data_IF_579584146285
#
_entry.id   IF_579584146285
#
_cell.length_a   1.000
_cell.length_b   1.000
_cell.length_c   1.000
_cell.angle_alpha   90.00
_cell.angle_beta   90.00
_cell.angle_gamma   90.00
#
_symmetry.space_group_name_H-M   'P 1'
#
loop_
_entity.id
_entity.type
_entity.pdbx_description
1 polymer ?
#
# COMPACT_ATOMS: atom_id res chain seq x y z
N UNK A 1 15.89 17.00 10.56
CA UNK A 1 14.56 16.53 11.00
C UNK A 1 13.92 16.88 12.37
N UNK A 2 12.82 17.37 12.36
CA UNK A 2 12.10 17.16 13.44
C UNK A 2 11.32 16.10 13.87
N UNK A 3 11.09 15.80 14.69
CA UNK A 3 10.56 14.39 15.17
C UNK A 3 8.91 15.18 14.37
N UNK A 4 8.43 13.89 14.09
CA UNK A 4 6.54 13.68 13.83
C UNK A 4 5.99 14.01 15.33
N UNK A 5 5.09 14.96 15.06
CA UNK A 5 4.19 15.18 16.18
C UNK A 5 3.25 14.45 17.13
N UNK A 6 3.62 12.88 16.23
CA UNK A 6 2.89 12.01 16.71
C UNK A 6 4.19 10.89 17.03
N UNK A 7 3.61 9.86 17.98
CA UNK A 7 3.66 8.35 17.28
C UNK A 7 3.47 7.65 15.93
N UNK A 8 3.73 7.27 15.13
CA UNK A 8 3.68 6.43 14.07
C UNK A 8 4.27 5.47 13.34
N UNK A 9 2.80 4.01 13.59
CA UNK A 9 3.47 3.01 12.87
C UNK A 9 2.54 2.51 11.62
N UNK A 10 2.66 1.62 10.61
CA UNK A 10 1.95 1.01 9.59
C UNK A 10 1.65 2.09 8.29
N UNK A 11 1.93 3.17 7.97
CA UNK A 11 1.72 4.23 7.33
C UNK A 11 2.63 4.19 6.20
N UNK A 12 1.60 4.68 5.00
CA UNK A 12 2.13 4.96 3.83
C UNK A 12 3.14 5.82 3.76
N UNK A 13 4.16 5.63 2.76
CA UNK A 13 5.67 6.84 2.95
C UNK A 13 5.73 7.38 1.63
N UNK A 14 5.66 8.66 0.93
CA UNK A 14 5.88 8.65 -0.61
C UNK A 14 6.38 10.23 -0.36
N UNK A 15 7.38 10.67 -1.52
CA UNK A 15 7.79 11.94 -1.76
C UNK A 15 7.51 12.15 -3.26
N UNK A 16 7.18 13.78 -3.34
CA UNK A 16 7.08 14.56 -4.60
C UNK A 16 7.92 15.46 -3.95
N UNK A 17 8.61 16.07 -5.26
CA UNK A 17 9.62 16.93 -5.48
C UNK A 17 10.23 17.01 -3.75
N UNK A 18 10.27 18.06 -3.08
CA UNK A 18 11.09 17.93 -1.80
C UNK A 18 10.01 17.75 -0.40
N UNK A 19 8.97 17.38 -0.93
CA UNK A 19 7.57 16.94 0.18
C UNK A 19 7.44 15.63 0.03
N UNK A 20 7.63 15.44 1.55
CA UNK A 20 7.70 13.95 2.16
C UNK A 20 5.66 14.24 3.01
N UNK A 21 5.19 13.03 2.81
CA UNK A 21 4.18 12.97 2.90
C UNK A 21 3.91 11.26 3.71
N UNK A 22 3.50 11.43 4.99
CA UNK A 22 2.55 9.78 5.57
C UNK A 22 1.48 9.56 5.70
N UNK A 23 1.33 9.33 5.09
CA UNK A 23 0.06 8.38 4.98
C UNK A 23 -0.83 7.30 5.89
N UNK A 24 -1.92 7.95 6.71
CA UNK A 24 -2.69 6.89 7.69
C UNK A 24 -2.01 6.41 8.08
N UNK A 25 -1.81 4.76 8.51
CA UNK A 25 -1.41 4.24 9.92
C UNK A 25 -2.02 3.97 11.02
N UNK A 26 -1.17 3.93 12.34
CA UNK A 26 -1.60 4.27 13.67
C UNK A 26 -0.77 5.60 13.50
N UNK A 27 -1.85 6.57 14.22
CA UNK A 27 -1.25 7.63 15.41
C UNK A 27 -1.47 7.98 16.58
N UNK A 28 -0.27 7.56 17.48
CA UNK A 28 -0.39 7.94 18.82
C UNK A 28 -1.58 6.19 19.14
N UNK A 29 -0.80 5.42 18.37
CA UNK A 29 -1.82 4.09 18.54
C UNK A 29 -3.07 3.32 18.02
N UNK A 30 -3.99 4.55 17.33
CA UNK A 30 -5.16 4.44 17.06
C UNK A 30 -4.94 4.64 15.80
N UNK A 31 -6.07 3.91 14.15
CA UNK A 31 -6.08 3.94 12.99
C UNK A 31 -6.39 4.99 12.74
N UNK A 32 -5.59 6.00 11.72
CA UNK A 32 -5.89 7.23 11.41
C UNK A 32 -6.26 7.80 9.88
N UNK A 33 -6.77 8.64 9.57
CA UNK A 33 -7.38 8.91 8.05
C UNK A 33 -5.93 10.23 7.84
N UNK A 34 -5.45 10.51 8.98
CA UNK A 34 -4.38 12.20 8.31
C UNK A 34 -3.58 11.32 7.90
N UNK A 35 -3.51 12.94 7.02
CA UNK A 35 -1.83 13.04 5.97
C UNK A 35 -1.07 13.59 6.60
N UNK A 36 -0.14 13.54 6.56
CA UNK A 36 1.00 14.52 7.69
C UNK A 36 1.99 14.72 6.48
N UNK A 37 2.35 16.16 6.34
CA UNK A 37 3.66 16.32 5.23
C UNK A 37 4.54 17.11 5.89
N UNK A 38 5.96 17.06 5.49
CA UNK A 38 7.15 17.48 5.67
C UNK A 38 8.01 18.27 4.39
N UNK A 39 7.87 19.56 4.30
CA UNK A 39 9.14 20.32 3.33
C UNK A 39 10.62 19.82 3.65
N UNK A 40 11.58 19.20 2.96
CA UNK A 40 12.60 18.93 2.79
C UNK A 40 13.67 20.32 2.34
N UNK A 41 14.73 20.69 3.28
CA UNK A 41 15.10 21.65 2.81
C UNK A 41 14.75 23.03 3.19
N UNK A 42 13.62 23.58 4.11
CA UNK A 42 13.34 24.38 5.14
C UNK A 42 13.49 23.78 6.41
N UNK A 43 12.58 24.66 7.30
CA UNK A 43 12.33 24.17 8.30
C UNK A 43 11.93 22.67 9.07
N UNK A 44 11.90 21.90 8.10
CA UNK A 44 11.49 20.51 8.49
C UNK A 44 10.16 20.08 9.26
N UNK A 45 9.51 21.40 9.25
CA UNK A 45 8.65 21.24 10.08
C UNK A 45 6.98 20.36 9.59
N UNK A 46 6.81 19.31 10.46
CA UNK A 46 5.33 18.78 10.20
C UNK A 46 4.16 19.30 10.16
N UNK A 47 3.20 19.11 9.47
CA UNK A 47 1.89 19.58 9.31
C UNK A 47 0.90 18.77 8.54
N UNK A 48 -0.34 18.67 9.13
CA UNK A 48 -1.65 18.21 8.86
C UNK A 48 -2.10 18.86 7.76
N UNK A 49 -1.53 17.88 6.61
CA UNK A 49 -2.14 18.50 4.92
C UNK A 49 -3.53 18.16 5.03
N UNK A 50 -4.10 17.07 5.14
CA UNK A 50 -5.58 17.02 4.84
C UNK A 50 -6.18 15.58 5.75
N UNK A 51 -7.11 15.11 5.70
CA UNK A 51 -7.83 13.75 6.08
C UNK A 51 -8.37 13.10 5.12
N UNK A 52 -8.01 12.02 4.82
CA UNK A 52 -8.84 10.89 3.76
C UNK A 52 -10.01 10.73 3.39
N UNK A 53 -10.93 10.83 2.59
CA UNK A 53 -12.62 10.70 3.21
C UNK A 53 -12.46 9.09 3.52
N UNK A 54 -13.95 9.15 4.04
CA UNK A 54 -14.08 7.18 4.97
C UNK A 54 -13.26 6.88 5.83
N UNK A 55 -13.41 5.57 6.10
CA UNK A 55 -12.50 4.94 7.07
C UNK A 55 -10.91 5.38 7.25
N UNK A 56 -10.65 5.04 8.54
CA UNK A 56 -8.90 5.04 8.49
C UNK A 56 -8.09 3.88 7.79
N UNK A 57 -7.60 3.99 7.28
CA UNK A 57 -6.36 3.12 6.73
C UNK A 57 -4.89 2.71 7.63
N UNK A 58 -4.84 2.22 7.49
CA UNK A 58 -3.38 1.38 8.46
C UNK A 58 -3.10 0.29 7.66
N UNK A 59 -1.62 0.19 6.91
CA UNK A 59 -0.80 -0.50 5.88
C UNK A 59 -1.80 0.01 4.54
N UNK A 60 -1.93 0.99 4.13
CA UNK A 60 -1.86 1.28 2.95
C UNK A 60 -0.86 1.89 2.09
N UNK A 61 -0.85 1.61 0.44
CA UNK A 61 -0.09 2.35 -0.24
C UNK A 61 -0.10 3.52 -0.21
N UNK A 62 0.83 4.40 -0.44
CA UNK A 62 1.10 5.87 -1.00
C UNK A 62 1.85 5.79 -2.94
N UNK A 63 1.95 6.63 -3.33
CA UNK A 63 2.56 7.51 -4.63
C UNK A 63 1.93 9.19 -4.52
N UNK A 64 3.44 9.72 -4.91
CA UNK A 64 2.44 11.37 -5.16
C UNK A 64 3.60 11.48 -6.73
N UNK A 65 2.73 12.43 -7.34
CA UNK A 65 2.86 12.99 -8.87
C UNK A 65 2.51 13.75 -9.19
N UNK A 66 2.85 14.87 -9.71
CA UNK A 66 2.38 16.19 -10.34
C UNK A 66 1.82 16.34 -9.38
N UNK A 67 1.61 17.33 -8.55
CA UNK A 67 0.75 17.63 -7.51
C UNK A 67 -0.13 16.78 -6.84
N UNK A 68 -0.61 15.61 -6.77
CA UNK A 68 -1.49 14.37 -6.03
C UNK A 68 -0.67 13.77 -5.91
N UNK A 69 -1.76 13.08 -4.75
CA UNK A 69 -1.53 12.05 -3.99
C UNK A 69 -2.61 10.43 -4.06
N UNK A 70 -1.93 9.65 -4.25
CA UNK A 70 -2.53 8.35 -4.59
C UNK A 70 -2.03 7.12 -3.55
N UNK A 71 -3.28 6.52 -3.14
CA UNK A 71 -3.45 6.12 -1.76
C UNK A 71 -4.37 4.80 -2.21
N UNK A 72 -4.09 3.52 -2.05
CA UNK A 72 -5.12 2.37 -1.98
C UNK A 72 -4.77 1.30 -0.98
N UNK A 73 -5.65 0.91 -0.82
CA UNK A 73 -5.56 0.07 0.22
C UNK A 73 -5.70 0.15 1.73
N UNK A 74 -5.20 -0.64 2.71
CA UNK A 74 -5.20 -0.14 4.03
C UNK A 74 -6.46 -1.19 4.51
N UNK A 75 -6.50 -0.99 5.88
CA UNK A 75 -7.28 -1.91 6.56
C UNK A 75 -7.64 -0.82 8.15
N UNK A 76 -8.88 -0.69 8.55
CA UNK A 76 -9.35 -0.37 9.56
C UNK A 76 -10.35 -1.43 10.16
N UNK A 77 -9.81 -1.97 12.03
CA UNK A 77 -10.03 -2.53 12.60
C UNK A 77 -11.27 -2.61 13.18
N UNK A 78 -12.58 -2.33 13.47
CA UNK A 78 -13.56 -2.41 13.94
C UNK A 78 -14.73 -4.00 14.48
N UNK A 79 -13.93 -5.02 14.92
CA UNK A 79 -15.03 -6.05 14.58
C UNK A 79 -15.74 -6.54 13.65
N UNK A 80 -16.64 -7.14 13.55
CA UNK A 80 -17.24 -7.33 12.77
C UNK A 80 -17.52 -6.36 11.29
N UNK A 81 -17.04 -4.72 11.53
CA UNK A 81 -17.12 -3.73 10.56
C UNK A 81 -16.17 -3.33 10.32
N UNK A 82 -15.08 -4.21 10.17
CA UNK A 82 -14.12 -3.73 9.79
C UNK A 82 -13.61 -4.20 8.78
N UNK A 83 -12.95 -2.55 8.15
CA UNK A 83 -12.46 -2.73 6.54
C UNK A 83 -11.38 -3.20 6.01
N UNK A 84 -10.96 -4.01 4.92
CA UNK A 84 -10.05 -3.86 4.00
C UNK A 84 -10.12 -3.39 2.67
N UNK A 85 -9.76 -2.22 2.93
CA UNK A 85 -9.97 -1.66 1.15
C UNK A 85 -9.29 -1.94 0.26
N UNK A 86 -10.34 -2.24 -1.03
CA UNK A 86 -9.58 -2.40 -2.47
C UNK A 86 -9.70 -0.79 -3.19
N UNK A 87 -10.36 -0.73 -2.60
CA UNK A 87 -10.74 1.02 -3.78
C UNK A 87 -9.25 2.16 -3.18
N UNK A 88 -9.30 2.92 -4.52
CA UNK A 88 -7.94 3.86 -4.00
C UNK A 88 -8.98 5.28 -3.93
N UNK A 89 -8.24 6.11 -4.00
CA UNK A 89 -7.99 8.10 -3.52
C UNK A 89 -7.12 8.60 -3.93
N UNK A 90 -7.43 9.71 -4.65
CA UNK A 90 -6.48 10.62 -4.98
C UNK A 90 -6.36 11.99 -4.41
N UNK A 91 -5.79 12.59 -3.87
CA UNK A 91 -5.81 13.53 -3.30
C UNK A 91 -5.53 14.65 -4.38
N UNK A 92 -5.89 16.10 -4.39
CA UNK A 92 -5.40 16.93 -5.42
C UNK A 92 -4.87 18.44 -4.58
N UNK A 93 -3.52 18.41 -4.25
CA UNK A 93 -2.82 19.51 -3.62
C UNK A 93 -3.34 20.72 -3.43
N UNK A 94 -3.80 20.80 -5.34
CA UNK A 94 -4.03 22.46 -5.56
C UNK A 94 -5.82 23.13 -4.79
N UNK A 95 -6.14 21.74 -5.57
CA UNK A 95 -7.53 21.83 -5.08
C UNK A 95 -8.33 21.35 -3.44
N UNK A 96 -7.38 21.21 -3.05
CA UNK A 96 -7.56 20.28 -1.57
C UNK A 96 -8.82 19.02 -1.39
N UNK A 97 -9.17 18.68 -2.66
CA UNK A 97 -10.22 17.51 -2.59
C UNK A 97 -9.67 15.86 -3.04
N UNK A 98 -10.54 15.25 -2.43
CA UNK A 98 -10.32 13.78 -2.36
C UNK A 98 -11.30 13.40 -3.36
N UNK A 99 -10.82 12.17 -4.42
CA UNK A 99 -11.40 11.49 -5.83
C UNK A 99 -11.45 10.24 -5.48
N UNK A 100 -12.67 9.45 -5.46
CA UNK A 100 -12.08 7.48 -5.52
C UNK A 100 -11.75 7.34 -6.79
N UNK A 101 -10.96 6.40 -6.79
CA UNK A 101 -9.90 5.61 -7.76
C UNK A 101 -10.54 4.16 -7.83
N UNK A 102 -10.33 3.51 -8.67
CA UNK A 102 -10.44 2.18 -9.13
C UNK A 102 -9.76 0.93 -8.09
N UNK A 103 -10.67 0.01 -7.91
CA UNK A 103 -9.54 -0.99 -7.59
C UNK A 103 -8.84 -1.73 -8.28
N UNK A 104 -7.50 -2.15 -7.91
CA UNK A 104 -7.06 -3.17 -8.73
C UNK A 104 -7.73 -4.50 -9.06
N UNK A 105 -7.77 -5.05 -10.14
CA UNK A 105 -8.14 -6.76 -10.19
C UNK A 105 -7.29 -7.89 -10.74
N UNK A 106 -7.05 -8.81 -10.03
CA UNK A 106 -6.69 -10.13 -11.01
C UNK A 106 -7.06 -10.00 -12.60
N UNK A 107 -6.27 -11.17 -12.91
CA UNK A 107 -6.73 -11.84 -13.99
C UNK A 107 -8.31 -12.33 -14.77
N UNK A 108 -8.76 -12.71 -13.44
CA UNK A 108 -10.07 -13.25 -13.05
C UNK A 108 -11.55 -12.49 -13.16
N UNK A 109 -10.89 -11.24 -12.87
CA UNK A 109 -11.71 -9.63 -12.66
C UNK A 109 -12.02 -9.80 -11.05
N UNK A 110 -11.23 -10.59 -10.26
CA UNK A 110 -11.82 -10.25 -8.51
C UNK A 110 -10.79 -8.95 -8.56
N UNK A 111 -11.70 -7.86 -7.67
CA UNK A 111 -11.07 -7.04 -6.96
C UNK A 111 -10.22 -7.54 -6.08
N UNK A 112 -9.02 -6.78 -5.89
CA UNK A 112 -7.47 -7.19 -4.64
C UNK A 112 -7.62 -6.08 -4.28
N UNK A 113 -6.54 -6.38 -2.97
CA UNK A 113 -6.59 -4.82 -1.81
C UNK A 113 -5.08 -5.00 -1.84
N UNK A 114 -4.65 -4.05 -1.76
CA UNK A 114 -2.98 -3.47 -2.16
C UNK A 114 -2.71 -2.90 -0.59
N UNK A 115 -3.65 -3.69 0.76
CA UNK A 115 -2.96 -3.51 1.79
C UNK A 115 -1.82 -4.49 2.16
N UNK A 116 -0.83 -3.95 2.73
CA UNK A 116 -0.08 -4.29 3.39
C UNK A 116 1.27 -4.68 2.22
N UNK A 117 0.70 -4.24 0.57
CA UNK A 117 1.55 -3.86 -0.57
C UNK A 117 2.88 -3.26 -0.29
N UNK A 118 3.26 -3.11 -1.48
CA UNK A 118 4.07 -1.60 -1.64
C UNK A 118 3.78 -1.31 -2.70
N UNK A 119 4.14 0.31 -3.07
CA UNK A 119 4.13 0.85 -4.27
C UNK A 119 5.53 1.77 -4.86
N UNK A 120 5.62 2.15 -5.94
CA UNK A 120 6.62 3.14 -5.93
C UNK A 120 6.17 3.39 -7.71
N UNK A 121 6.81 4.92 -7.47
CA UNK A 121 6.39 5.74 -8.71
C UNK A 121 7.27 5.65 -9.98
N UNK A 122 7.51 4.93 -11.04
CA UNK A 122 8.24 5.04 -11.98
C UNK A 122 7.91 5.86 -13.92
N UNK A 123 8.73 6.86 -14.25
CA UNK A 123 8.85 7.80 -14.98
C UNK A 123 9.34 6.95 -16.06
N UNK A 124 8.91 6.58 -17.24
CA UNK A 124 9.28 6.50 -18.20
C UNK A 124 10.40 7.33 -19.19
N UNK A 125 11.32 7.22 -19.98
CA UNK A 125 12.33 8.40 -20.76
C UNK A 125 11.32 8.71 -21.79
N UNK A 126 10.20 9.24 -22.29
CA UNK A 126 9.03 9.64 -22.66
C UNK A 126 8.18 10.57 -21.89
N UNK A 127 8.41 10.52 -20.74
CA UNK A 127 7.68 11.11 -19.34
C UNK A 127 6.06 10.40 -19.43
N UNK A 128 6.26 9.29 -19.40
CA UNK A 128 4.99 8.68 -19.06
C UNK A 128 4.95 8.08 -17.39
N UNK A 129 4.22 8.07 -16.95
CA UNK A 129 4.09 8.07 -15.35
C UNK A 129 3.30 6.83 -14.78
N UNK A 130 3.54 5.96 -13.95
CA UNK A 130 2.87 4.62 -13.79
C UNK A 130 3.31 4.66 -12.00
N UNK A 131 2.13 3.85 -11.26
CA UNK A 131 2.78 3.74 -9.96
C UNK A 131 2.93 1.54 -9.90
N UNK A 132 3.92 1.45 -9.87
CA UNK A 132 3.87 -0.29 -9.77
C UNK A 132 3.83 -0.68 -7.98
N UNK A 133 2.77 -1.42 -8.68
CA UNK A 133 2.37 -2.07 -6.52
C UNK A 133 2.81 -3.55 -6.69
N UNK A 134 3.16 -4.48 -5.50
CA UNK A 134 3.84 -5.32 -5.70
C UNK A 134 3.14 -6.43 -4.19
N UNK A 135 2.78 -7.27 -4.20
CA UNK A 135 2.14 -7.73 -2.80
C UNK A 135 1.07 -7.53 -2.40
N UNK A 136 0.91 -7.59 -0.63
CA UNK A 136 -0.21 -7.71 0.11
C UNK A 136 -0.85 -8.75 0.48
N UNK A 137 -1.85 -8.51 1.16
CA UNK A 137 -2.47 -9.69 1.95
C UNK A 137 -3.70 -10.49 1.16
N UNK A 138 -4.47 -11.34 1.27
CA UNK A 138 -5.64 -11.68 0.73
C UNK A 138 -6.69 -11.14 1.32
N UNK A 139 -7.59 -10.40 0.85
CA UNK A 139 -8.74 -9.60 1.15
C UNK A 139 -9.77 -10.12 1.98
N UNK A 140 -9.84 -11.38 1.74
CA UNK A 140 -11.04 -12.26 2.55
C UNK A 140 -10.57 -12.71 3.87
N UNK A 141 -9.19 -13.22 3.52
CA UNK A 141 -8.47 -14.49 4.73
C UNK A 141 -8.08 -13.17 5.50
N UNK A 142 -7.34 -12.13 5.45
CA UNK A 142 -7.04 -11.00 6.19
C UNK A 142 -8.59 -10.72 7.43
N UNK A 143 -9.68 -10.02 6.26
CA UNK A 143 -10.89 -9.66 7.00
C UNK A 143 -11.39 -10.81 7.76
N UNK A 144 -11.64 -11.69 7.40
CA UNK A 144 -11.57 -12.72 8.20
C UNK A 144 -11.07 -13.06 9.52
N UNK A 145 -9.74 -13.01 9.52
CA UNK A 145 -8.89 -12.62 10.93
C UNK A 145 -8.95 -11.36 11.81
N UNK A 146 -8.80 -10.15 11.00
CA UNK A 146 -8.91 -8.96 11.80
C UNK A 146 -10.70 -8.81 12.23
N UNK A 147 -11.73 -9.30 11.93
CA UNK A 147 -12.85 -9.05 12.13
C UNK A 147 -13.62 -9.59 13.33
N UNK A 148 -12.21 -10.95 13.79
CA UNK A 148 -12.42 -11.77 14.60
C UNK A 148 -13.39 -13.21 14.51
N UNK A 149 -13.86 -13.12 13.24
CA UNK A 149 -14.94 -14.21 12.64
C UNK A 149 -14.68 -15.76 12.87
N UNK A 150 -12.88 -15.53 11.88
CA UNK A 150 -12.58 -16.83 11.76
C UNK A 150 -12.94 -18.01 11.23
N UNK A 151 -13.92 -17.94 10.67
CA UNK A 151 -14.65 -18.38 9.65
C UNK A 151 -14.48 -19.39 8.60
N UNK A 152 -12.98 -19.66 8.55
CA UNK A 152 -12.09 -19.81 7.28
C UNK A 152 -11.41 -21.08 8.30
N UNK A 153 -11.20 -20.93 9.45
CA UNK A 153 -10.11 -21.25 10.12
C UNK A 153 -10.03 -20.93 11.56
N UNK A 154 -10.24 -22.18 12.47
CA UNK A 154 -10.25 -21.62 13.93
C UNK A 154 -9.24 -20.61 14.01
N UNK A 155 -9.23 -19.76 15.49
CA UNK A 155 -8.36 -18.56 15.49
C UNK A 155 -7.25 -19.16 16.31
N UNK A 156 -7.50 -20.36 16.88
CA UNK A 156 -5.47 -21.15 17.08
C UNK A 156 -5.13 -21.66 16.30
N UNK A 157 -5.46 -22.05 15.51
CA UNK A 157 -4.77 -22.45 13.83
C UNK A 157 -4.31 -21.17 12.75
N UNK A 158 -4.91 -20.44 13.11
CA UNK A 158 -4.33 -19.12 12.29
C UNK A 158 -2.81 -19.53 11.42
N UNK A 159 -2.12 -18.62 12.74
CA UNK A 159 -0.38 -18.97 12.62
C UNK A 159 0.27 -20.21 12.25
N UNK A 160 -0.43 -21.29 12.07
CA UNK A 160 -0.24 -22.60 12.21
C UNK A 160 -0.13 -23.28 10.70
N UNK A 161 -0.86 -22.23 10.21
CA UNK A 161 -1.34 -22.49 8.45
C UNK A 161 -0.25 -22.24 7.37
N UNK A 162 0.13 -23.40 6.12
CA UNK A 162 1.11 -22.71 5.54
C UNK A 162 0.97 -22.02 4.82
N UNK A 163 2.19 -21.17 4.32
CA UNK A 163 2.59 -19.90 3.33
C UNK A 163 1.29 -19.73 2.11
N UNK A 164 1.11 -20.84 1.36
CA UNK A 164 0.17 -21.07 0.43
C UNK A 164 -1.18 -20.71 0.91
N UNK A 165 -1.60 -20.86 2.10
CA UNK A 165 -3.23 -21.19 2.28
C UNK A 165 -3.59 -19.07 2.71
N UNK A 166 -2.62 -18.36 3.05
CA UNK A 166 -2.95 -16.90 2.78
C UNK A 166 -3.02 -16.14 1.71
N UNK A 167 -2.60 -16.86 0.32
CA UNK A 167 -3.01 -16.52 -0.83
C UNK A 167 -2.53 -15.08 -0.80
N UNK A 168 -1.79 -14.53 -0.45
CA UNK A 168 -1.26 -13.28 -0.29
C UNK A 168 -0.56 -13.02 -1.74
N UNK A 169 -0.88 -11.87 -2.51
CA UNK A 169 -0.78 -11.27 -3.93
C UNK A 169 0.55 -11.52 -4.13
N UNK A 170 0.78 -12.38 -5.37
CA UNK A 170 2.09 -12.38 -6.04
C UNK A 170 1.80 -12.02 -7.35
N UNK A 171 0.97 -10.82 -7.74
CA UNK A 171 0.86 -10.55 -9.01
C UNK A 171 1.43 -8.75 -8.89
N UNK A 172 2.18 -8.64 -10.12
CA UNK A 172 2.53 -7.46 -9.79
C UNK A 172 1.78 -6.50 -10.57
N UNK A 173 1.17 -5.19 -10.08
CA UNK A 173 0.19 -4.91 -11.24
C UNK A 173 0.92 -3.49 -11.10
N UNK A 174 0.57 -2.36 -12.44
CA UNK A 174 0.74 -1.03 -12.20
C UNK A 174 -0.41 -0.33 -12.79
N UNK A 175 -0.80 1.05 -12.24
CA UNK A 175 -1.47 1.98 -12.96
C UNK A 175 -0.75 3.11 -13.15
N UNK A 176 -1.84 3.21 -14.51
CA UNK A 176 -1.07 4.29 -15.36
C UNK A 176 -1.70 5.32 -14.94
N UNK A 177 -0.97 6.71 -14.90
CA UNK A 177 -1.39 7.54 -14.51
C UNK A 177 -2.20 8.95 -15.73
N UNK A 178 -1.71 8.36 -16.60
CA UNK A 178 -2.53 8.96 -17.98
C UNK A 178 -3.85 8.49 -18.22
N UNK A 179 -3.81 6.98 -18.21
CA UNK A 179 -5.41 6.69 -18.26
C UNK A 179 -6.08 6.13 -17.60
N UNK A 180 -5.34 5.77 -15.91
CA UNK A 180 -6.35 5.83 -14.53
C UNK A 180 -6.76 4.60 -14.90
N UNK A 181 -5.79 3.48 -15.18
CA UNK A 181 -6.50 2.25 -15.59
C UNK A 181 -5.15 1.48 -14.91
N UNK A 182 -5.51 0.34 -14.00
CA UNK A 182 -4.85 -0.98 -13.51
C UNK A 182 -5.32 -1.96 -14.50
N UNK A 183 -3.50 -2.01 -14.51
CA UNK A 183 -2.75 -3.38 -15.72
C UNK A 183 -1.33 -4.11 -15.23
N UNK A 184 -1.98 -5.76 -15.56
CA UNK A 184 -0.90 -6.81 -15.06
C UNK A 184 0.13 -7.19 -15.67
N UNK A 185 1.43 -6.41 -14.65
CA UNK A 185 2.64 -6.41 -15.29
C UNK A 185 3.18 -7.35 -15.65
N UNK A 186 2.75 -9.01 -14.74
CA UNK A 186 3.43 -9.72 -15.17
C UNK A 186 2.79 -11.13 -14.71
N UNK A 187 2.98 -12.13 -15.16
CA UNK A 187 2.28 -13.58 -14.41
C UNK A 187 2.35 -13.57 -12.55
N UNK A 188 1.66 -13.82 -11.85
CA UNK A 188 1.67 -14.08 -10.60
C UNK A 188 3.02 -15.01 -9.97
N UNK A 189 3.87 -14.42 -9.14
CA UNK A 189 4.73 -15.16 -8.50
C UNK A 189 5.10 -15.59 -7.64
N UNK A 190 4.67 -16.68 -6.44
CA UNK A 190 5.04 -16.79 -5.25
C UNK A 190 6.30 -16.13 -4.69
N UNK A 191 7.06 -16.03 -5.33
CA UNK A 191 8.47 -14.63 -4.74
C UNK A 191 7.77 -13.13 -4.17
N UNK A 192 6.67 -12.70 -5.12
CA UNK A 192 6.33 -11.26 -4.76
C UNK A 192 5.28 -11.69 -3.72
N UNK A 193 4.48 -12.38 -3.64
CA UNK A 193 3.32 -13.49 -2.77
C UNK A 193 4.10 -12.40 -1.24
N UNK A 194 3.80 -11.56 -0.74
CA UNK A 194 4.66 -10.66 0.77
C UNK A 194 3.43 -9.74 1.06
N UNK A 195 3.48 -9.71 2.63
CA UNK A 195 3.17 -8.79 2.81
C UNK A 195 4.42 -7.62 3.55
N UNK A 196 4.12 -6.18 3.45
CA UNK A 196 5.31 -5.00 4.36
C UNK A 196 6.80 -5.45 3.71
N UNK A 197 6.81 -5.89 2.16
CA UNK A 197 8.01 -5.98 1.75
C UNK A 197 8.40 -4.35 1.02
N UNK A 198 9.56 -3.96 1.06
CA UNK A 198 9.80 -2.72 0.32
C UNK A 198 10.38 -2.77 -1.17
N UNK A 199 10.49 -1.56 -1.61
CA UNK A 199 10.83 -1.61 -3.51
C UNK A 199 12.19 -0.77 -3.21
N UNK A 200 12.90 -1.00 -4.21
CA UNK A 200 13.88 0.19 -4.85
C UNK A 200 13.79 -0.46 -5.96
N UNK A 201 14.17 0.46 -6.87
CA UNK A 201 14.55 0.72 -8.55
C UNK A 201 15.63 1.29 -8.31
N UNK A 202 16.74 0.09 -9.49
CA UNK A 202 17.67 0.92 -10.41
C UNK A 202 17.89 0.73 -11.49
N UNK A 203 17.81 1.84 -12.63
CA UNK A 203 17.52 1.89 -13.89
C UNK A 203 15.86 1.33 -14.15
N UNK A 204 16.37 0.30 -14.96
CA UNK A 204 14.90 -0.69 -15.23
C UNK A 204 15.02 -2.08 -14.56
N UNK A 205 15.60 -2.10 -12.88
CA UNK A 205 15.02 -3.30 -12.26
C UNK A 205 15.13 -3.04 -11.23
N UNK A 206 13.71 -3.61 -10.54
CA UNK A 206 12.93 -3.24 -9.84
C UNK A 206 13.82 -4.21 -8.33
N UNK A 207 13.98 -3.79 -7.11
CA UNK A 207 14.39 -4.83 -6.20
C UNK A 207 12.86 -4.93 -5.04
N UNK A 208 12.48 -6.31 -4.69
CA UNK A 208 11.87 -6.39 -4.00
C UNK A 208 12.53 -7.19 -2.80
N UNK A 209 12.58 -6.25 -1.66
CA UNK A 209 13.01 -6.54 -0.59
C UNK A 209 12.80 -7.14 0.82
N UNK A 210 12.52 -7.79 1.06
CA UNK A 210 11.91 -8.19 2.72
C UNK A 210 10.71 -8.53 3.08
N UNK A 211 9.62 -8.46 3.73
CA UNK A 211 8.28 -9.01 3.93
C UNK A 211 8.56 -9.92 4.66
N UNK A 212 6.46 -10.18 4.49
CA UNK A 212 6.36 -11.08 5.44
C UNK A 212 5.39 -12.34 4.65
N UNK A 213 5.94 -13.46 4.84
CA UNK A 213 5.50 -15.03 3.74
C UNK A 213 4.27 -15.24 4.07
N UNK A 214 4.33 -14.84 5.33
CA UNK A 214 2.65 -15.24 6.27
C UNK A 214 2.98 -14.10 7.81
N UNK A 215 1.82 -14.10 8.32
CA UNK A 215 1.53 -13.57 9.58
C UNK A 215 2.80 -14.31 10.97
N UNK A 216 3.89 -13.52 11.00
CA UNK A 216 4.88 -13.97 11.84
C UNK A 216 5.76 -14.31 11.14
N UNK A 217 6.25 -14.88 10.27
CA UNK A 217 7.03 -15.34 9.23
C UNK A 217 7.24 -14.14 8.23
N UNK A 218 8.79 -13.63 8.54
CA UNK A 218 9.56 -13.10 7.47
C UNK A 218 10.66 -13.45 6.32
N UNK A 219 10.94 -13.03 5.67
CA UNK A 219 11.86 -13.21 4.44
C UNK A 219 12.58 -12.33 4.43
N UNK A 220 13.99 -12.70 4.64
CA UNK A 220 15.44 -11.88 4.16
C UNK A 220 16.28 -11.58 2.54
N UNK A 221 14.77 -12.56 1.62
CA UNK A 221 15.30 -12.96 0.46
C UNK A 221 14.82 -11.22 -0.43
N UNK A 222 15.57 -11.16 -1.37
CA UNK A 222 15.47 -10.10 -2.34
C UNK A 222 14.80 -10.55 -3.83
N UNK A 223 14.03 -10.17 -4.31
CA UNK A 223 14.16 -10.59 -5.73
C UNK A 223 13.98 -9.38 -6.24
N UNK A 224 14.38 -9.37 -7.78
CA UNK A 224 14.89 -9.10 -8.58
C UNK A 224 13.80 -8.85 -9.79
N UNK A 225 12.98 -8.03 -10.57
CA UNK A 225 12.32 -7.84 -11.58
C UNK A 225 12.65 -7.46 -12.64
N UNK A 226 13.36 -7.22 -13.93
CA UNK A 226 13.33 -6.74 -15.11
C UNK A 226 12.21 -6.10 -15.57
N UNK A 227 11.96 -4.58 -15.68
CA UNK A 227 10.70 -4.14 -16.22
C UNK A 227 11.01 -3.78 -17.82
N UNK A 228 12.00 -4.23 -18.50
CA UNK A 228 12.28 -4.38 -20.39
C UNK A 228 11.09 -4.70 -20.45
#
# INVERSE_FOLDING_TARGET
>A
FRSLPCTVDNMGVCLMDNRLFVVGGNQDGHPSASVLTCELGKNLEWKKETEMIGEPRVQPVCAAYDGKLYVWGGFYQNGKSSIVATSGLRYQLQDKCWNPLPAPRNGEGKELTLTGATAMLAVSPDGEAQIICAGGVNRDIFWDAISGTYSKVAQADYLKKDISWYQFNGCPLTYQLKTERWEILSHQTPLLARAGAQVAMRKHTLYYIGGELKPGLRSPGIVQLDLR
#
